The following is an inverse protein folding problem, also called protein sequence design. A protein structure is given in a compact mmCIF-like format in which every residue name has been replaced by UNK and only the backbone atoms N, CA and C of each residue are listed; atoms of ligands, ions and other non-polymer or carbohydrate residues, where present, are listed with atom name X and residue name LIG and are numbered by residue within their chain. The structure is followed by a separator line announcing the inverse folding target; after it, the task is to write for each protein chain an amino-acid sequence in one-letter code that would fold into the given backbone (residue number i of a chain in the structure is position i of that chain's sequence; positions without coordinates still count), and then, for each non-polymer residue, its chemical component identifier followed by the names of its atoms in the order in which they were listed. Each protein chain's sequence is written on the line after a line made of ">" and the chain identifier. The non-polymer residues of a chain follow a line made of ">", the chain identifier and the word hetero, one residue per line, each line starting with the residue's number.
data_IF_193445489253
#
_entry.id   IF_193445489253
#
_cell.length_a   1.000
_cell.length_b   1.000
_cell.length_c   1.000
_cell.angle_alpha   90.00
_cell.angle_beta   90.00
_cell.angle_gamma   90.00
#
_symmetry.space_group_name_H-M   'P 1'
#
loop_
_entity.id
_entity.type
_entity.pdbx_description
1 polymer ?
#
# COMPACT_ATOMS: atom_id res chain seq x y z
N UNK A 1 -41.09 -0.16 -15.91
CA UNK A 1 -40.51 -0.98 -14.78
C UNK A 1 -39.13 -0.69 -15.56
N UNK A 2 -38.25 0.29 -14.64
CA UNK A 2 -36.85 0.79 -14.83
C UNK A 2 -36.08 -0.38 -14.09
N UNK A 3 -35.25 -1.52 -14.78
CA UNK A 3 -34.72 -2.42 -14.36
C UNK A 3 -32.89 -1.99 -13.55
N UNK A 4 -33.04 -0.77 -12.18
CA UNK A 4 -32.22 -0.61 -11.54
C UNK A 4 -31.22 -1.40 -11.62
N UNK A 5 -30.04 -1.51 -12.26
CA UNK A 5 -28.84 -2.18 -12.01
C UNK A 5 -28.48 -1.52 -11.07
N UNK A 6 -28.65 -1.98 -9.57
CA UNK A 6 -27.79 -1.61 -8.41
C UNK A 6 -26.80 -2.27 -7.76
N UNK A 7 -25.55 -1.94 -8.46
CA UNK A 7 -24.52 -2.66 -7.97
C UNK A 7 -24.08 -2.20 -6.53
N UNK A 8 -23.47 -3.29 -5.97
CA UNK A 8 -23.53 -2.70 -4.20
C UNK A 8 -22.09 -1.62 -4.78
N UNK A 9 -22.09 -0.64 -3.83
CA UNK A 9 -21.10 0.61 -3.27
C UNK A 9 -19.84 -0.32 -3.65
N UNK A 10 -19.76 -0.94 -3.09
CA UNK A 10 -17.90 -1.76 -3.34
C UNK A 10 -17.64 -2.19 -4.48
N UNK A 11 -18.59 -2.87 -5.13
CA UNK A 11 -18.49 -3.36 -6.53
C UNK A 11 -18.39 -1.76 -7.03
N UNK A 12 -18.95 -0.70 -7.47
CA UNK A 12 -18.63 0.21 -8.05
C UNK A 12 -17.30 1.04 -7.28
N UNK A 13 -17.13 0.96 -6.49
CA UNK A 13 -15.97 1.88 -5.90
C UNK A 13 -14.71 0.98 -6.78
N UNK A 14 -14.90 -0.41 -6.55
CA UNK A 14 -14.10 -1.16 -7.33
C UNK A 14 -13.55 -0.83 -8.71
N UNK A 15 -14.58 -1.25 -9.87
CA UNK A 15 -14.10 -0.41 -10.99
C UNK A 15 -13.93 0.97 -11.08
N UNK A 16 -14.30 1.90 -9.79
CA UNK A 16 -13.70 3.47 -10.35
C UNK A 16 -12.15 3.18 -9.62
N UNK A 17 -11.93 2.27 -9.08
CA UNK A 17 -10.50 2.21 -8.15
C UNK A 17 -9.68 1.72 -9.01
N UNK A 18 -9.92 0.82 -9.97
CA UNK A 18 -9.54 0.11 -11.23
C UNK A 18 -8.79 0.55 -12.49
N UNK A 19 -10.17 1.63 -13.01
CA UNK A 19 -9.20 2.52 -14.26
C UNK A 19 -10.02 3.65 -13.73
N UNK A 20 -9.84 4.28 -13.01
CA UNK A 20 -9.63 5.41 -12.46
C UNK A 20 -8.35 6.03 -11.34
N UNK A 21 -9.04 5.74 -10.43
CA UNK A 21 -7.57 6.11 -9.00
C UNK A 21 -6.30 4.88 -9.31
N UNK A 22 -6.19 4.12 -9.73
CA UNK A 22 -5.20 3.22 -9.71
C UNK A 22 -4.16 4.21 -10.62
N UNK A 23 -4.22 4.76 -12.39
CA UNK A 23 -3.77 4.97 -13.35
C UNK A 23 -3.26 6.32 -12.79
N UNK A 24 -3.67 6.98 -11.93
CA UNK A 24 -2.98 8.33 -11.42
C UNK A 24 -2.32 8.09 -10.25
N UNK A 25 -2.64 6.84 -9.36
CA UNK A 25 -1.56 7.01 -8.77
C UNK A 25 -0.44 5.72 -8.46
N UNK A 26 -0.17 5.74 -7.14
CA UNK A 26 1.23 4.41 -7.30
C UNK A 26 0.67 3.14 -7.45
N UNK A 27 -0.35 3.26 -7.44
CA UNK A 27 -0.71 1.51 -7.58
C UNK A 27 -1.62 0.91 -9.00
N UNK A 28 -0.88 2.06 -9.93
CA UNK A 28 -1.14 1.69 -11.59
C UNK A 28 -0.78 0.60 -11.55
N UNK A 29 0.00 -0.48 -11.52
CA UNK A 29 0.27 -1.93 -11.41
C UNK A 29 -0.87 -3.34 -11.33
N UNK A 30 -1.96 -2.20 -9.99
CA UNK A 30 -2.74 -3.25 -9.25
C UNK A 30 -3.90 -3.79 -10.44
N UNK A 31 -4.47 -3.25 -11.59
CA UNK A 31 -5.58 -3.91 -12.74
C UNK A 31 -4.59 -4.87 -13.23
N UNK A 32 -3.15 -5.44 -13.56
CA UNK A 32 -3.07 -6.36 -14.19
C UNK A 32 -2.36 -7.53 -12.75
N UNK A 33 -2.51 -7.26 -11.36
CA UNK A 33 -2.12 -8.26 -10.28
C UNK A 33 -3.71 -8.44 -9.65
N UNK A 34 -4.82 -7.73 -9.96
CA UNK A 34 -5.97 -7.95 -8.67
C UNK A 34 -6.29 -9.14 -9.38
N UNK A 35 -6.42 -9.53 -10.89
CA UNK A 35 -7.33 -11.06 -11.01
C UNK A 35 -7.03 -11.92 -10.14
N UNK A 36 -5.33 -12.12 -10.04
CA UNK A 36 -4.90 -13.48 -9.39
C UNK A 36 -5.13 -13.09 -7.47
N UNK A 37 -5.39 -11.50 -7.43
CA UNK A 37 -5.45 -11.66 -5.94
C UNK A 37 -6.59 -11.62 -4.95
N UNK A 38 -7.84 -11.25 -6.12
CA UNK A 38 -9.46 -11.25 -5.89
C UNK A 38 -9.39 -12.14 -4.76
N UNK A 39 -9.40 -13.53 -5.07
CA UNK A 39 -9.52 -14.91 -4.59
C UNK A 39 -9.45 -14.63 -2.91
N UNK A 40 -8.12 -13.93 -2.45
CA UNK A 40 -7.61 -13.39 -1.54
C UNK A 40 -9.07 -12.28 -0.47
N UNK A 41 -9.44 -13.01 0.71
CA UNK A 41 -10.42 -12.13 1.03
C UNK A 41 -9.97 -10.70 1.85
N UNK A 42 -8.81 -11.08 2.65
CA UNK A 42 -8.21 -10.02 3.45
C UNK A 42 -7.19 -9.00 2.36
N UNK A 43 -7.28 -9.30 0.92
CA UNK A 43 -6.85 -8.35 0.21
C UNK A 43 -7.97 -7.62 -0.56
N UNK A 44 -9.52 -7.97 -0.88
CA UNK A 44 -10.08 -7.64 -1.70
C UNK A 44 -10.73 -6.49 -0.55
N UNK A 45 -10.92 -6.94 0.86
CA UNK A 45 -11.38 -6.25 1.86
C UNK A 45 -10.53 -4.81 2.02
N UNK A 46 -9.56 -5.11 1.71
CA UNK A 46 -8.29 -3.85 1.59
C UNK A 46 -8.53 -3.07 0.32
N UNK A 47 -8.63 -3.58 -0.47
CA UNK A 47 -8.83 -2.38 -1.77
C UNK A 47 -10.37 -2.09 -1.76
N UNK A 48 -11.49 -2.14 -1.10
CA UNK A 48 -12.22 -1.74 -0.54
C UNK A 48 -12.00 -0.22 0.08
N UNK A 49 -11.19 -0.43 0.62
CA UNK A 49 -10.46 0.95 1.72
C UNK A 49 -9.91 2.17 0.84
N UNK A 50 -9.43 2.03 0.10
CA UNK A 50 -8.56 3.23 -0.69
C UNK A 50 -9.86 3.40 -1.93
N UNK A 51 -10.36 2.43 -2.42
CA UNK A 51 -11.86 2.61 -3.28
C UNK A 51 -13.28 3.32 -3.19
N UNK A 52 -13.63 2.99 -1.63
CA UNK A 52 -14.44 3.59 -0.90
C UNK A 52 -14.55 5.11 -0.69
N UNK A 53 -13.04 5.30 -0.24
CA UNK A 53 -12.39 6.47 0.11
C UNK A 53 -12.59 7.35 -1.11
N UNK A 54 -11.93 7.31 -2.32
CA UNK A 54 -11.48 7.86 -3.62
C UNK A 54 -13.15 7.95 -4.30
N UNK A 55 -13.42 7.34 -4.27
CA UNK A 55 -15.17 7.16 -4.85
C UNK A 55 -15.98 8.53 -4.02
N UNK A 56 -15.63 8.26 -2.35
CA UNK A 56 -16.30 9.00 -1.54
C UNK A 56 -15.89 10.94 -1.74
N UNK A 57 -14.60 10.82 -2.31
CA UNK A 57 -14.12 12.24 -2.36
C UNK A 57 -14.94 12.71 -4.00
N UNK A 58 -14.29 11.98 -4.82
CA UNK A 58 -14.96 12.18 -6.00
C UNK A 58 -16.45 12.73 -5.80
N UNK A 59 -17.56 12.12 -5.67
CA UNK A 59 -18.77 12.04 -5.74
C UNK A 59 -18.78 13.01 -3.93
N UNK A 60 -18.54 13.24 -3.13
CA UNK A 60 -18.52 14.52 -2.00
C UNK A 60 -19.55 13.42 -1.11
N UNK A 61 -19.22 12.19 -0.98
CA UNK A 61 -20.36 11.08 -0.19
C UNK A 61 -20.04 10.75 1.20
N UNK A 62 -20.75 11.88 2.12
CA UNK A 62 -20.75 11.51 3.65
C UNK A 62 -20.53 9.54 3.37
N UNK A 63 -21.84 9.36 3.14
CA UNK A 63 -22.12 7.60 3.22
C UNK A 63 -20.72 6.79 2.96
N UNK A 64 -20.34 6.84 1.58
CA UNK A 64 -19.54 6.21 0.92
C UNK A 64 -18.16 6.29 2.01
N UNK A 65 -18.05 7.81 2.38
CA UNK A 65 -16.59 7.56 3.14
C UNK A 65 -17.07 6.99 4.92
N UNK A 66 -18.23 7.14 5.52
CA UNK A 66 -18.41 5.97 6.62
C UNK A 66 -18.19 5.02 6.02
N UNK A 67 -18.55 4.55 4.94
CA UNK A 67 -18.18 2.92 4.61
C UNK A 67 -17.00 2.81 4.59
N UNK A 68 -16.24 3.54 3.90
CA UNK A 68 -14.85 3.41 3.77
C UNK A 68 -13.67 3.50 5.23
N UNK A 69 -14.26 4.25 5.76
CA UNK A 69 -14.04 4.21 7.88
C UNK A 69 -14.36 2.59 8.04
N UNK A 70 -15.29 2.08 8.20
CA UNK A 70 -15.58 0.91 8.68
C UNK A 70 -14.59 -0.29 7.73
N UNK A 71 -14.42 -0.18 6.74
CA UNK A 71 -13.52 -1.23 6.28
C UNK A 71 -12.20 -0.79 6.58
N UNK A 72 -11.81 0.36 6.59
CA UNK A 72 -10.33 0.43 7.30
C UNK A 72 -9.82 -0.02 8.67
N UNK A 73 -11.15 0.49 9.52
CA UNK A 73 -10.98 -0.87 10.88
C UNK A 73 -10.86 -1.52 10.89
N UNK A 74 -10.94 -2.47 10.08
CA UNK A 74 -11.16 -3.64 10.19
C UNK A 74 -10.03 -4.34 8.99
N UNK A 75 -9.64 -3.96 8.29
CA UNK A 75 -8.34 -4.39 6.91
C UNK A 75 -7.46 -3.53 8.25
N UNK A 76 -7.18 -2.66 8.83
CA UNK A 76 -5.91 -2.05 9.71
C UNK A 76 -6.00 -3.43 11.35
N UNK A 77 -6.98 -3.67 11.39
CA UNK A 77 -6.86 -4.85 12.72
C UNK A 77 -6.12 -6.03 12.48
N UNK A 78 -6.44 -6.18 10.51
CA UNK A 78 -5.96 -7.55 10.21
C UNK A 78 -4.56 -7.36 9.53
N UNK A 79 -4.35 -6.29 8.85
CA UNK A 79 -2.66 -5.99 9.37
C UNK A 79 -1.75 -5.84 9.88
N UNK A 80 -2.28 -5.32 11.43
CA UNK A 80 -1.76 -5.39 12.08
C UNK A 80 -1.67 -7.29 13.31
N UNK A 81 -2.49 -8.03 13.07
CA UNK A 81 -2.04 -8.84 13.08
C UNK A 81 -1.06 -9.82 12.49
N UNK A 82 -1.36 -9.61 10.94
CA UNK A 82 -0.18 -10.20 9.89
C UNK A 82 1.31 -9.33 10.38
N UNK A 83 1.16 -8.11 10.55
CA UNK A 83 2.69 -8.00 10.70
C UNK A 83 3.27 -8.21 12.31
N UNK A 84 2.17 -8.63 13.25
CA UNK A 84 2.86 -9.48 14.78
C UNK A 84 3.36 -10.73 14.27
N UNK A 85 3.44 -11.27 13.67
CA UNK A 85 3.88 -13.11 12.76
C UNK A 85 5.47 -12.31 11.81
N UNK A 86 6.65 -12.59 12.48
CA UNK A 86 7.32 -12.53 10.78
C UNK A 86 7.32 -13.13 9.98
N UNK A 87 6.49 -14.24 9.81
CA UNK A 87 6.62 -15.16 8.62
C UNK A 87 5.61 -14.53 7.36
N UNK A 88 4.37 -13.67 8.33
CA UNK A 88 3.57 -13.20 7.44
C UNK A 88 3.96 -11.70 7.22
N UNK A 89 4.45 -11.43 7.97
CA UNK A 89 4.57 -9.56 7.54
C UNK A 89 5.68 -9.36 6.07
N UNK A 90 6.44 -10.42 5.89
CA UNK A 90 7.19 -10.54 4.55
C UNK A 90 6.65 -10.51 3.59
N UNK A 91 4.98 -11.33 3.45
CA UNK A 91 4.61 -11.86 1.87
C UNK A 91 3.83 -10.29 1.45
N UNK A 92 4.02 -10.34 0.29
CA UNK A 92 3.46 -9.67 -0.93
C UNK A 92 2.05 -9.06 -0.11
N UNK A 93 1.04 -10.06 0.14
CA UNK A 93 -0.28 -9.65 0.56
C UNK A 93 -0.39 -8.62 1.40
N UNK A 94 0.93 -8.76 2.43
CA UNK A 94 0.91 -7.98 4.00
C UNK A 94 1.20 -6.53 3.30
N UNK A 95 2.11 -6.68 2.61
CA UNK A 95 2.57 -5.00 2.16
C UNK A 95 1.74 -4.68 1.22
N UNK A 96 0.83 -5.41 0.52
CA UNK A 96 -0.25 -4.87 -0.50
C UNK A 96 -1.32 -4.04 0.33
N UNK A 97 -1.65 -4.61 1.27
CA UNK A 97 -2.62 -4.52 2.53
C UNK A 97 -2.35 -3.38 3.44
N UNK A 98 -0.85 -3.04 3.71
CA UNK A 98 -0.35 -2.16 4.57
C UNK A 98 -0.56 -0.54 3.33
N UNK A 99 -0.44 -0.83 2.15
CA UNK A 99 -0.58 0.52 1.34
C UNK A 99 -1.42 0.69 0.91
N UNK A 100 -2.79 -0.04 0.93
CA UNK A 100 -4.12 0.07 0.57
C UNK A 100 -4.35 1.10 1.84
N UNK A 101 -4.25 0.72 2.83
CA UNK A 101 -4.94 1.10 4.23
C UNK A 101 -3.89 2.29 4.75
N UNK A 102 -2.96 2.42 3.84
CA UNK A 102 -1.89 3.64 3.97
C UNK A 102 -2.53 4.87 3.20
N UNK A 103 -3.04 4.40 1.75
CA UNK A 103 -3.57 5.49 0.88
C UNK A 103 -5.01 6.05 1.40
N UNK A 104 -5.85 4.81 1.99
CA UNK A 104 -6.91 5.57 3.15
C UNK A 104 -6.59 6.82 4.11
N UNK A 105 -5.59 6.90 4.88
CA UNK A 105 -4.97 7.17 5.73
C UNK A 105 -4.77 8.57 4.98
N UNK A 106 -3.92 8.44 3.45
CA UNK A 106 -3.50 9.81 3.25
C UNK A 106 -5.19 10.27 2.27
N UNK A 107 -5.94 9.73 1.76
CA UNK A 107 -7.44 10.27 1.19
C UNK A 107 -8.19 10.99 2.33
N UNK A 108 -8.54 10.66 3.62
CA UNK A 108 -9.20 10.86 4.41
C UNK A 108 -8.66 11.58 5.58
N UNK A 109 -7.50 11.53 6.36
CA UNK A 109 -7.06 11.47 7.23
C UNK A 109 -6.10 12.85 7.08
N UNK A 110 -5.81 13.73 6.01
CA UNK A 110 -5.12 14.76 5.48
C UNK A 110 -5.31 15.68 6.82
N UNK A 111 -3.63 16.08 7.45
CA UNK A 111 -3.90 17.10 8.64
C UNK A 111 -4.30 16.47 9.99
N UNK A 112 -4.47 14.96 10.02
CA UNK A 112 -4.76 14.66 11.23
C UNK A 112 -3.76 14.15 12.07
N UNK A 113 -2.84 13.74 11.30
CA UNK A 113 -1.23 12.96 11.59
C UNK A 113 -0.42 13.58 11.94
N UNK A 114 -0.16 13.41 13.77
CA UNK A 114 0.86 14.20 14.63
C UNK A 114 2.26 13.59 13.60
N UNK A 115 3.13 14.41 13.69
CA UNK A 115 4.47 14.59 13.78
C UNK A 115 4.70 13.29 14.53
N UNK A 116 4.38 12.92 15.36
CA UNK A 116 5.04 11.74 16.05
C UNK A 116 4.35 10.19 14.87
N UNK A 117 3.32 10.69 14.85
CA UNK A 117 2.57 9.35 14.24
C UNK A 117 3.56 9.21 12.65
N UNK A 118 3.96 10.25 11.88
CA UNK A 118 4.66 9.97 10.65
C UNK A 118 5.81 9.33 11.13
N UNK A 119 6.58 9.73 12.20
CA UNK A 119 7.85 8.79 12.27
C UNK A 119 8.18 7.36 12.13
N UNK A 120 7.13 7.09 13.27
CA UNK A 120 6.36 5.96 13.31
C UNK A 120 6.26 5.17 11.88
N UNK A 121 5.20 5.56 11.51
CA UNK A 121 5.19 5.15 9.91
C UNK A 121 6.18 4.70 8.79
N UNK A 122 6.92 5.76 9.01
CA UNK A 122 8.63 5.60 7.82
C UNK A 122 9.28 4.81 8.46
N UNK A 123 9.58 4.65 9.75
CA UNK A 123 10.44 3.61 10.25
C UNK A 123 10.03 2.57 10.33
N UNK A 124 8.39 1.92 10.63
CA UNK A 124 7.49 0.69 10.27
C UNK A 124 8.12 0.01 8.84
N UNK A 125 7.94 1.21 7.39
CA UNK A 125 7.99 0.90 6.44
C UNK A 125 9.51 0.56 6.01
N UNK A 126 10.41 1.71 6.18
CA UNK A 126 11.66 0.93 6.05
C UNK A 126 12.33 -0.10 6.30
N UNK A 127 11.55 -0.55 7.89
CA UNK A 127 12.17 -1.75 8.60
C UNK A 127 11.24 -3.61 7.67
N UNK A 128 9.96 -2.71 7.15
CA UNK A 128 9.51 -3.88 6.28
C UNK A 128 10.16 -4.11 5.52
N UNK A 129 10.75 -3.17 4.39
CA UNK A 129 11.00 -2.90 3.09
C UNK A 129 12.57 -4.22 3.44
N UNK A 130 13.69 -3.67 4.54
CA UNK A 130 14.75 -4.21 4.87
C UNK A 130 14.57 -6.04 5.05
N UNK A 131 13.17 -5.92 6.11
CA UNK A 131 12.80 -6.97 6.32
C UNK A 131 12.66 -8.47 5.30
N UNK A 132 11.91 -7.37 4.08
CA UNK A 132 11.56 -8.12 2.88
C UNK A 132 12.63 -7.90 1.74
N UNK A 133 13.43 -7.29 1.99
CA UNK A 133 15.03 -7.64 0.76
C UNK A 133 15.76 -9.01 1.51
N UNK A 134 15.51 -9.24 2.83
CA UNK A 134 16.27 -9.81 3.95
C UNK A 134 15.64 -11.33 3.53
N UNK A 135 14.25 -11.37 3.12
CA UNK A 135 13.60 -12.58 2.89
C UNK A 135 13.15 -13.05 1.55
N UNK A 136 14.11 -12.56 0.74
CA UNK A 136 14.18 -12.32 -1.25
C UNK A 136 12.73 -11.65 -1.79
N UNK A 137 12.95 -10.60 -2.65
CA UNK A 137 12.13 -10.28 -3.43
C UNK A 137 12.23 -11.49 -4.75
N UNK A 138 10.87 -12.25 -4.96
CA UNK A 138 10.82 -13.27 -6.07
C UNK A 138 9.98 -13.01 -6.67
N UNK A 139 8.86 -11.99 -6.74
CA UNK A 139 7.45 -11.65 -7.55
C UNK A 139 7.38 -10.29 -8.60
N UNK A 140 7.31 -10.22 -9.48
CA UNK A 140 6.93 -8.96 -10.43
C UNK A 140 6.21 -8.14 -9.10
N UNK A 141 4.95 -7.98 -8.59
CA UNK A 141 4.58 -7.72 -7.88
C UNK A 141 5.38 -7.04 -6.55
N UNK A 142 6.06 -7.72 -5.76
CA UNK A 142 6.68 -7.74 -4.89
C UNK A 142 7.85 -6.49 -5.25
N UNK A 143 8.49 -6.77 -6.42
CA UNK A 143 9.21 -5.17 -6.79
C UNK A 143 8.20 -4.00 -6.54
N UNK A 144 7.33 -4.14 -7.88
CA UNK A 144 6.25 -3.10 -7.56
C UNK A 144 5.92 -2.13 -6.13
N UNK A 145 5.39 -3.18 -5.72
CA UNK A 145 5.48 -2.97 -3.66
C UNK A 145 6.44 -2.27 -3.14
N UNK A 146 7.61 -3.08 -2.96
CA UNK A 146 8.87 -2.42 -2.81
C UNK A 146 8.81 -0.64 -3.41
N UNK A 147 9.03 -0.77 -4.81
CA UNK A 147 9.00 0.10 -5.33
C UNK A 147 7.91 1.45 -4.68
N UNK A 148 6.78 1.01 -4.76
CA UNK A 148 5.72 2.10 -4.19
C UNK A 148 5.89 2.42 -2.69
N UNK A 149 6.63 1.81 -1.90
CA UNK A 149 6.75 1.87 -0.40
C UNK A 149 7.69 2.86 -0.49
N UNK A 150 8.89 2.42 -0.96
CA UNK A 150 9.94 3.74 -1.15
C UNK A 150 9.57 4.99 -1.56
N UNK A 151 8.61 5.34 -2.50
CA UNK A 151 8.37 6.42 -3.17
C UNK A 151 7.55 6.80 -2.03
N UNK A 152 6.62 6.56 -1.29
CA UNK A 152 6.41 6.92 -0.03
C UNK A 152 6.78 7.60 1.20
N UNK A 153 7.98 6.90 1.36
CA UNK A 153 9.07 7.14 2.46
C UNK A 153 9.83 8.30 2.19
N UNK A 154 10.09 8.62 0.81
CA UNK A 154 10.38 9.72 0.04
C UNK A 154 9.91 10.96 0.44
N UNK A 155 8.61 10.39 -0.48
CA UNK A 155 7.88 11.71 -0.48
C UNK A 155 7.44 12.26 1.07
N UNK A 156 7.59 11.17 2.14
CA UNK A 156 7.08 11.76 3.29
C UNK A 156 8.41 12.70 3.59
N UNK A 157 9.05 11.91 3.56
CA UNK A 157 10.27 12.42 4.01
C UNK A 157 10.72 13.73 3.40
N UNK A 158 11.28 14.00 1.95
CA UNK A 158 10.97 15.10 1.45
C UNK A 158 9.75 16.01 1.92
N UNK A 159 8.53 15.81 2.03
CA UNK A 159 7.64 17.02 3.08
C UNK A 159 7.61 17.18 4.13
N UNK A 160 8.51 16.07 5.05
CA UNK A 160 9.04 16.51 6.29
C UNK A 160 10.05 17.51 6.89
N UNK A 161 10.74 17.75 5.53
CA UNK A 161 12.15 18.00 5.89
C UNK A 161 13.27 16.94 6.51
N UNK A 162 13.37 15.96 6.83
CA UNK A 162 13.91 15.04 7.33
C UNK A 162 14.59 14.08 6.54
N UNK A 163 16.00 13.13 7.19
CA UNK A 163 16.79 12.27 6.40
C UNK A 163 15.88 10.89 5.93
N UNK A 164 16.10 10.39 5.35
CA UNK A 164 15.33 8.66 5.19
C UNK A 164 15.89 8.16 6.60
N UNK A 165 15.59 7.39 7.29
CA UNK A 165 16.03 6.65 8.41
C UNK A 165 16.75 5.67 7.55
N UNK A 166 17.92 5.21 8.64
CA UNK A 166 18.63 3.77 7.92
C UNK A 166 18.19 3.10 8.42
N UNK A 167 18.05 1.78 7.13
CA UNK A 167 17.14 0.78 7.55
C UNK A 167 18.03 0.03 9.18
N UNK A 168 17.37 -1.15 9.70
CA UNK A 168 17.84 -1.62 10.51
C UNK A 168 19.30 -2.53 11.21
N UNK A 169 19.88 -2.50 11.58
CA UNK A 169 21.35 -2.99 11.91
C UNK A 169 21.45 -4.34 11.33
N UNK A 170 22.14 -4.81 10.70
CA UNK A 170 22.26 -5.66 9.74
C UNK A 170 21.83 -6.29 8.52
N UNK A 171 20.93 -5.68 8.22
CA UNK A 171 19.89 -5.12 6.69
C UNK A 171 21.18 -4.90 5.72
N UNK A 172 21.97 -5.56 5.29
CA UNK A 172 22.73 -5.33 4.09
C UNK A 172 22.13 -4.81 3.41
N UNK A 173 23.11 -3.09 3.06
CA UNK A 173 22.72 -2.38 1.62
C UNK A 173 22.79 -3.20 0.81
N UNK A 174 22.70 -2.72 -0.59
CA UNK A 174 23.41 -3.17 -2.02
C UNK A 174 24.45 -2.89 -1.53
N UNK A 175 25.50 -4.28 -1.46
CA UNK A 175 27.00 -3.76 -2.15
C UNK A 175 27.06 -3.17 -3.31
N UNK A 176 27.73 -1.72 -3.58
CA UNK A 176 28.46 -1.57 -4.12
C UNK A 176 29.80 -2.68 -4.60
N UNK A 177 29.36 -3.50 -5.02
CA UNK A 177 30.08 -4.62 -5.49
C UNK A 177 29.78 -4.88 -7.28
N UNK A 178 29.99 -3.84 -7.99
CA UNK A 178 30.16 -3.46 -9.04
C UNK A 178 31.87 -3.94 -9.48
N UNK A 179 32.30 -5.11 -9.33
CA UNK A 179 33.34 -5.09 -10.06
C UNK A 179 33.46 -4.79 -11.71
N UNK A 180 33.97 -3.81 -11.82
CA UNK A 180 34.72 -3.31 -13.15
C UNK A 180 35.87 -4.50 -13.62
N UNK A 181 35.69 -5.41 -13.96
CA UNK A 181 36.49 -6.33 -14.67
C UNK A 181 35.50 -7.68 -14.77
N UNK A 182 35.17 -7.66 -16.18
CA UNK A 182 35.30 -9.02 -17.05
C UNK A 182 34.31 -8.54 -18.39
N UNK A 183 34.58 -7.51 -19.42
CA UNK A 183 34.36 -8.55 -20.69
C UNK A 183 35.58 -7.65 -21.48
N UNK A 184 36.46 -8.19 -21.70
CA UNK A 184 37.61 -8.32 -22.93
C UNK A 184 37.37 -9.42 -23.66
N UNK A 185 36.24 -9.96 -24.78
CA UNK A 185 37.18 -10.27 -25.85
C UNK A 185 35.63 -10.13 -27.21
#
# INVERSE_FOLDING_TARGET
>A
MLLGITAPPEEVAVCYFLFVFSSISPFNYLPEHLPTLVNDNDIIKAVYVPALAALALQYRSVRLMREARSHYAKALRQVNKDLSNPRVAVLDRTLLCVLLVTAFETLALRGRRSPRNWNVHVQGSVNLSALRESASLKTELGYHLVYQASLIILASCTLHRVPVPPPPAGARSPSQGGDARAIGV
#
